data_IF_972768291543
#
_entry.id   IF_972768291543
#
_cell.length_a   1.000
_cell.length_b   1.000
_cell.length_c   1.000
_cell.angle_alpha   90.00
_cell.angle_beta   90.00
_cell.angle_gamma   90.00
#
_symmetry.space_group_name_H-M   'P 1'
#
loop_
_entity.id
_entity.type
_entity.pdbx_description
1 polymer ?
#
# COMPACT_ATOMS: atom_id res chain seq x y z
N UNK A 1 44.91 56.06 21.66
CA UNK A 1 45.70 56.98 20.27
C UNK A 1 44.59 56.55 19.09
N UNK A 2 43.61 57.32 18.69
CA UNK A 2 42.52 57.81 17.61
C UNK A 2 43.15 57.77 16.64
N UNK A 3 42.10 58.47 15.34
CA UNK A 3 41.52 58.77 14.21
C UNK A 3 42.01 57.51 13.26
N UNK A 4 40.68 57.78 12.47
CA UNK A 4 39.64 58.91 11.60
C UNK A 4 40.08 58.80 9.74
N UNK A 5 38.43 58.97 10.02
CA UNK A 5 37.99 59.10 8.40
C UNK A 5 38.85 59.24 6.87
N UNK A 6 39.05 58.48 6.05
CA UNK A 6 38.88 59.66 5.21
C UNK A 6 37.58 58.63 3.43
N UNK A 7 36.88 59.75 3.39
CA UNK A 7 35.99 59.94 2.64
C UNK A 7 36.91 60.38 0.99
N UNK A 8 36.84 59.51 -0.21
CA UNK A 8 36.74 60.50 -1.39
C UNK A 8 35.57 60.32 -1.88
N UNK A 9 34.63 61.54 -2.33
CA UNK A 9 34.17 62.24 -3.31
C UNK A 9 34.62 61.97 -4.42
N UNK A 10 34.10 61.75 -5.78
CA UNK A 10 33.99 61.45 -6.90
C UNK A 10 32.91 61.52 -7.75
N UNK A 11 32.59 62.95 -7.94
CA UNK A 11 31.31 63.40 -9.20
C UNK A 11 30.67 62.66 -9.98
N UNK A 12 29.28 62.58 -10.00
CA UNK A 12 28.38 62.65 -10.96
C UNK A 12 28.65 62.96 -12.51
N UNK A 13 28.47 61.90 -13.55
CA UNK A 13 28.75 62.43 -14.94
C UNK A 13 27.43 61.21 -14.94
N UNK A 14 25.94 61.96 -15.51
CA UNK A 14 24.99 61.22 -15.69
C UNK A 14 24.94 61.22 -17.14
N UNK A 15 25.22 60.04 -17.79
CA UNK A 15 25.83 59.91 -19.29
C UNK A 15 23.92 59.15 -19.68
N UNK A 16 23.48 59.72 -20.38
CA UNK A 16 21.87 59.47 -20.99
C UNK A 16 22.04 58.22 -21.95
N UNK A 17 21.02 57.35 -21.81
CA UNK A 17 20.64 56.54 -22.66
C UNK A 17 21.26 54.86 -23.17
N UNK A 18 20.79 53.88 -22.68
CA UNK A 18 20.87 52.60 -23.55
C UNK A 18 20.14 51.88 -22.68
N UNK A 19 18.86 51.52 -23.34
CA UNK A 19 18.20 50.49 -23.72
C UNK A 19 17.81 49.32 -22.55
N UNK A 20 17.16 49.87 -21.67
CA UNK A 20 16.06 48.86 -20.76
C UNK A 20 15.28 47.91 -21.32
N UNK A 21 15.57 47.31 -22.74
CA UNK A 21 14.60 46.64 -23.42
C UNK A 21 15.52 44.83 -23.58
N UNK A 22 16.33 44.86 -23.38
CA UNK A 22 17.34 43.46 -23.86
C UNK A 22 17.27 42.69 -22.94
N UNK A 23 16.77 42.96 -21.54
CA UNK A 23 16.89 41.80 -20.33
C UNK A 23 16.10 40.82 -19.92
N UNK A 24 14.67 41.99 -20.43
CA UNK A 24 13.08 41.28 -20.03
C UNK A 24 13.10 39.34 -21.24
N UNK A 25 13.66 39.89 -22.16
CA UNK A 25 13.57 38.50 -22.93
C UNK A 25 14.42 37.27 -22.67
N UNK A 26 15.54 37.86 -22.20
CA UNK A 26 16.14 36.20 -21.86
C UNK A 26 15.74 35.81 -20.50
N UNK A 27 15.21 36.41 -19.53
CA UNK A 27 14.62 35.66 -18.62
C UNK A 27 13.13 34.63 -18.87
N UNK A 28 12.58 34.88 -19.31
CA UNK A 28 11.02 34.43 -19.95
C UNK A 28 11.42 33.31 -21.13
N UNK A 29 12.22 33.17 -21.48
CA UNK A 29 12.61 31.89 -22.55
C UNK A 29 13.27 30.91 -21.76
N UNK A 30 13.94 31.66 -20.73
CA UNK A 30 14.99 30.21 -19.81
C UNK A 30 13.38 29.59 -18.99
N UNK A 31 12.75 30.70 -17.98
CA UNK A 31 11.46 29.59 -17.07
C UNK A 31 10.74 28.63 -18.28
N UNK A 32 10.39 29.14 -19.37
CA UNK A 32 9.74 28.52 -20.32
C UNK A 32 10.44 27.07 -20.48
N UNK A 33 11.49 27.45 -20.83
CA UNK A 33 12.14 25.92 -20.81
C UNK A 33 12.43 24.74 -19.74
N UNK A 34 12.77 25.44 -18.73
CA UNK A 34 12.61 24.48 -16.95
C UNK A 34 11.37 23.93 -17.13
N UNK A 35 10.30 24.87 -16.71
CA UNK A 35 8.75 24.59 -17.24
C UNK A 35 8.36 23.53 -17.92
N UNK A 36 9.07 23.62 -19.09
CA UNK A 36 8.34 22.61 -20.03
C UNK A 36 9.35 21.01 -20.22
N UNK A 37 10.19 21.35 -19.71
CA UNK A 37 11.49 20.04 -19.29
C UNK A 37 10.62 19.40 -18.18
N UNK A 38 10.22 19.54 -17.42
CA UNK A 38 9.29 19.22 -16.02
C UNK A 38 8.11 18.35 -16.27
N UNK A 39 7.32 19.26 -17.07
CA UNK A 39 5.62 19.03 -17.35
C UNK A 39 6.13 17.97 -18.52
N UNK A 40 7.60 17.87 -19.47
CA UNK A 40 7.47 16.94 -20.31
C UNK A 40 8.14 15.50 -19.87
N UNK A 41 8.72 15.57 -18.75
CA UNK A 41 9.50 14.23 -18.17
C UNK A 41 8.36 13.22 -17.19
N UNK A 42 6.98 13.82 -16.41
CA UNK A 42 6.50 12.96 -16.14
C UNK A 42 5.13 12.81 -16.95
N UNK A 43 5.28 13.28 -18.39
CA UNK A 43 4.35 12.39 -19.21
C UNK A 43 4.44 11.64 -19.89
N UNK A 44 5.84 11.21 -19.54
CA UNK A 44 6.62 9.62 -20.37
C UNK A 44 6.27 8.65 -20.06
N UNK A 45 6.23 8.60 -18.21
CA UNK A 45 6.51 7.52 -17.67
C UNK A 45 5.05 6.55 -17.85
N UNK A 46 3.57 6.92 -17.92
CA UNK A 46 2.27 6.50 -17.66
C UNK A 46 1.68 6.48 -19.22
N UNK A 47 0.88 5.14 -19.57
CA UNK A 47 -0.09 4.29 -20.53
C UNK A 47 -0.56 5.73 -20.84
N UNK A 48 -1.17 5.86 -21.94
CA UNK A 48 -2.27 6.69 -22.00
C UNK A 48 -3.69 6.28 -21.99
N UNK A 49 -4.62 6.58 -21.50
CA UNK A 49 -5.98 6.07 -20.86
C UNK A 49 -6.52 5.21 -21.83
N UNK A 50 -6.32 4.87 -23.41
CA UNK A 50 -6.81 4.50 -24.18
C UNK A 50 -5.77 2.93 -24.53
N UNK A 51 -4.68 2.79 -24.42
CA UNK A 51 -3.65 2.07 -24.35
C UNK A 51 -3.74 1.27 -22.86
N UNK A 52 -4.04 2.08 -21.79
CA UNK A 52 -4.05 1.05 -20.23
C UNK A 52 -4.51 -0.22 -20.20
N UNK A 53 -5.52 -0.24 -20.52
CA UNK A 53 -5.97 -1.29 -20.31
C UNK A 53 -6.47 -2.04 -21.32
N UNK A 54 -4.97 -2.11 -22.30
CA UNK A 54 -5.24 -3.16 -23.65
C UNK A 54 -4.54 -4.31 -22.86
N UNK A 55 -4.84 -5.38 -23.24
CA UNK A 55 -3.83 -6.81 -23.29
C UNK A 55 -2.75 -6.66 -23.28
N UNK A 56 -1.39 -7.10 -22.62
CA UNK A 56 -0.17 -6.54 -23.12
C UNK A 56 0.76 -7.41 -24.10
N UNK A 57 -0.06 -8.72 -24.33
CA UNK A 57 0.04 -9.85 -25.20
C UNK A 57 -1.16 -10.61 -25.83
N UNK A 58 -1.27 -10.92 -27.06
CA UNK A 58 -2.20 -11.61 -27.99
C UNK A 58 -2.59 -12.84 -27.00
N UNK A 59 -4.17 -12.98 -26.68
CA UNK A 59 -3.63 -14.26 -26.14
C UNK A 59 -4.24 -13.76 -24.02
N UNK A 60 -3.83 -12.76 -23.70
CA UNK A 60 -3.90 -12.60 -22.62
C UNK A 60 -4.99 -12.19 -22.33
N UNK A 61 -5.73 -12.28 -21.10
CA UNK A 61 -7.23 -11.79 -20.33
C UNK A 61 -7.07 -9.84 -20.59
N UNK A 62 -8.28 -9.68 -20.65
CA UNK A 62 -8.34 -8.25 -20.68
C UNK A 62 -8.30 -7.64 -19.05
N UNK A 63 -7.51 -7.11 -18.75
CA UNK A 63 -7.10 -6.21 -17.88
C UNK A 63 -8.48 -5.79 -17.11
N UNK A 64 -8.81 -5.74 -15.60
CA UNK A 64 -9.72 -5.19 -14.97
C UNK A 64 -9.96 -3.97 -15.26
N UNK A 65 -11.11 -3.15 -14.99
CA UNK A 65 -11.51 -1.88 -14.50
C UNK A 65 -11.22 -1.62 -13.42
N UNK A 66 -12.36 -2.17 -12.31
CA UNK A 66 -12.29 -1.92 -11.17
C UNK A 66 -11.55 -3.11 -10.23
N UNK A 67 -10.90 -3.15 -9.03
CA UNK A 67 -10.84 -4.16 -8.29
C UNK A 67 -12.20 -5.27 -8.07
N UNK A 68 -11.53 -6.67 -8.26
CA UNK A 68 -12.24 -7.27 -7.47
C UNK A 68 -12.37 -7.09 -5.53
N UNK A 69 -14.18 -6.69 -5.43
CA UNK A 69 -14.76 -6.77 -4.34
C UNK A 69 -14.85 -7.88 -3.61
N UNK A 70 -13.22 -8.01 -2.50
CA UNK A 70 -12.97 -9.26 -1.93
C UNK A 70 -12.70 -8.75 -0.76
N UNK A 71 -12.88 -9.18 0.66
CA UNK A 71 -12.27 -9.47 2.13
C UNK A 71 -11.44 -9.94 2.06
N UNK A 72 -9.99 -9.19 2.62
CA UNK A 72 -9.09 -8.90 2.72
C UNK A 72 -8.48 -8.22 4.23
N UNK A 73 -9.11 -8.89 5.33
CA UNK A 73 -8.74 -7.92 6.90
C UNK A 73 -7.08 -8.81 6.71
N UNK A 74 -6.90 -9.59 6.79
CA UNK A 74 -5.64 -10.28 6.86
C UNK A 74 -5.05 -11.20 5.33
N UNK A 75 -3.17 -11.36 5.12
CA UNK A 75 -2.44 -11.52 4.23
C UNK A 75 -2.25 -12.86 5.17
N UNK A 76 -2.43 -14.33 5.48
CA UNK A 76 -1.84 -14.89 5.81
C UNK A 76 -0.39 -15.69 5.41
N UNK A 77 0.85 -15.49 6.06
CA UNK A 77 1.71 -16.44 5.20
C UNK A 77 2.45 -17.36 5.76
N UNK A 78 2.83 -17.97 4.59
CA UNK A 78 2.77 -19.55 4.66
C UNK A 78 3.93 -19.77 4.18
N UNK A 79 5.12 -20.13 4.80
CA UNK A 79 6.41 -20.92 3.76
C UNK A 79 6.33 -22.41 3.56
N UNK A 80 5.86 -22.35 2.28
CA UNK A 80 5.81 -23.43 1.42
C UNK A 80 6.54 -24.51 1.22
N UNK A 81 7.98 -24.53 1.47
CA UNK A 81 8.62 -25.31 2.03
C UNK A 81 8.75 -26.41 3.01
N UNK A 82 8.06 -26.05 3.62
CA UNK A 82 7.80 -27.05 5.29
C UNK A 82 6.44 -27.06 5.20
N UNK A 83 6.80 -28.71 4.82
CA UNK A 83 5.27 -29.71 5.00
C UNK A 83 4.63 -29.32 5.80
N UNK A 84 4.80 -29.38 7.13
CA UNK A 84 4.04 -29.50 7.94
C UNK A 84 3.30 -27.75 8.42
N UNK A 85 3.77 -26.68 7.73
CA UNK A 85 2.95 -25.49 7.52
C UNK A 85 1.97 -25.83 6.29
N UNK A 86 2.41 -26.58 4.94
CA UNK A 86 1.19 -27.12 3.99
C UNK A 86 0.32 -27.65 4.11
N UNK A 87 0.60 -28.52 5.02
CA UNK A 87 -0.63 -29.60 5.64
C UNK A 87 -1.85 -28.88 6.80
N UNK A 88 -1.61 -27.77 6.77
CA UNK A 88 -2.42 -27.04 7.84
C UNK A 88 -3.28 -26.15 7.04
N UNK A 89 -2.84 -25.77 5.86
CA UNK A 89 -3.35 -25.12 4.75
C UNK A 89 -5.06 -25.43 4.55
N UNK A 90 -5.61 -26.63 4.39
CA UNK A 90 -7.05 -26.93 4.33
C UNK A 90 -7.65 -26.38 5.23
N UNK A 91 -7.25 -26.58 6.61
CA UNK A 91 -8.22 -25.94 7.92
C UNK A 91 -8.16 -24.76 8.05
N UNK A 92 -6.82 -23.88 7.32
CA UNK A 92 -6.15 -22.24 7.11
C UNK A 92 -7.83 -22.00 6.16
N UNK A 93 -7.60 -22.36 5.05
CA UNK A 93 -8.69 -21.71 4.01
C UNK A 93 -9.80 -20.95 4.64
N UNK A 94 -10.61 -21.83 5.88
CA UNK A 94 -12.05 -21.54 6.02
C UNK A 94 -12.07 -20.24 7.06
N UNK A 95 -10.43 -20.36 7.36
CA UNK A 95 -10.53 -19.13 9.18
C UNK A 95 -9.48 -17.90 8.13
N UNK A 96 -9.17 -17.81 7.61
CA UNK A 96 -8.43 -16.45 7.00
C UNK A 96 -8.78 -15.79 5.37
N UNK A 97 -8.90 -14.89 5.16
CA UNK A 97 -9.34 -14.00 4.09
C UNK A 97 -8.24 -14.17 2.49
N UNK A 98 -7.38 -13.96 3.01
CA UNK A 98 -6.06 -14.52 2.19
C UNK A 98 -4.90 -15.47 2.74
N UNK A 99 -4.69 -16.64 1.85
CA UNK A 99 -3.62 -17.14 2.18
C UNK A 99 -2.20 -16.80 1.08
N UNK A 100 -1.58 -16.69 1.55
CA UNK A 100 -0.01 -16.36 1.04
C UNK A 100 1.11 -17.28 1.19
N UNK A 101 1.47 -17.54 -0.40
CA UNK A 101 2.60 -18.27 -0.17
C UNK A 101 3.97 -18.06 -0.27
N UNK A 102 4.46 -17.63 0.61
CA UNK A 102 5.74 -17.03 0.83
C UNK A 102 7.18 -17.61 0.03
N UNK A 103 7.60 -17.28 -1.01
CA UNK A 103 9.60 -17.44 -1.59
C UNK A 103 10.42 -16.50 -1.24
N UNK A 104 10.19 -14.95 -0.92
CA UNK A 104 11.22 -14.67 -0.49
C UNK A 104 12.13 -14.19 1.12
N UNK A 105 11.94 -13.55 1.67
CA UNK A 105 12.76 -13.62 3.09
C UNK A 105 11.61 -14.58 4.07
N UNK A 106 12.91 -15.11 4.51
CA UNK A 106 12.57 -16.07 5.98
C UNK A 106 12.74 -17.30 4.87
N UNK A 107 12.57 -17.57 3.81
CA UNK A 107 13.17 -18.50 2.89
C UNK A 107 14.86 -18.65 2.61
N UNK A 108 15.23 -19.84 3.07
CA UNK A 108 16.94 -19.98 2.89
C UNK A 108 16.46 -20.15 1.64
N UNK A 109 18.27 -19.71 0.87
CA UNK A 109 18.34 -19.86 -0.28
C UNK A 109 18.59 -21.20 -1.17
N UNK A 110 18.80 -22.05 -0.55
CA UNK A 110 18.65 -23.17 -0.68
C UNK A 110 17.54 -23.91 -0.72
N UNK A 111 16.60 -23.30 0.29
CA UNK A 111 15.20 -23.77 0.06
C UNK A 111 14.16 -23.21 -1.01
N UNK A 112 14.64 -22.23 -1.54
CA UNK A 112 13.62 -21.39 -2.64
C UNK A 112 13.04 -22.09 -3.74
N UNK A 113 14.03 -22.85 -4.33
CA UNK A 113 12.95 -24.19 -5.33
C UNK A 113 12.23 -25.10 -4.81
N UNK A 114 12.45 -25.54 -3.54
CA UNK A 114 11.58 -26.45 -2.89
C UNK A 114 10.41 -25.46 -2.18
N UNK A 115 10.27 -24.28 -2.03
CA UNK A 115 9.13 -23.27 -1.57
C UNK A 115 8.49 -23.04 -3.00
N UNK A 116 9.21 -23.15 -4.22
CA UNK A 116 8.51 -22.53 -5.13
C UNK A 116 7.49 -24.01 -5.65
N UNK A 117 8.46 -25.28 -5.57
CA UNK A 117 7.76 -26.39 -5.57
C UNK A 117 6.13 -27.11 -4.71
N UNK A 118 6.76 -26.28 -3.19
CA UNK A 118 5.58 -26.63 -2.50
C UNK A 118 4.56 -25.72 -2.69
N UNK A 119 4.52 -24.31 -3.26
CA UNK A 119 3.53 -23.47 -3.41
C UNK A 119 2.74 -23.90 -4.49
N UNK A 120 3.36 -24.55 -5.36
CA UNK A 120 2.59 -25.30 -6.39
C UNK A 120 1.65 -26.81 -5.94
N UNK A 121 2.25 -27.50 -4.96
CA UNK A 121 1.63 -28.36 -4.80
C UNK A 121 0.47 -27.78 -3.94
N UNK A 122 0.24 -27.03 -2.97
CA UNK A 122 -0.15 -26.46 -1.94
C UNK A 122 -1.22 -25.49 -3.18
N UNK A 123 -1.04 -24.88 -3.80
CA UNK A 123 -2.27 -24.91 -4.96
C UNK A 123 -2.96 -25.49 -5.31
N UNK A 124 -1.95 -26.23 -5.73
CA UNK A 124 -3.01 -27.55 -6.62
C UNK A 124 -4.02 -28.73 -5.79
N UNK A 125 -3.37 -28.73 -4.32
CA UNK A 125 -4.27 -29.43 -4.05
C UNK A 125 -5.46 -29.35 -3.04
N UNK A 126 -5.39 -27.77 -2.99
CA UNK A 126 -6.24 -27.58 -2.49
C UNK A 126 -7.87 -26.28 -3.30
N UNK A 127 -8.52 -26.27 -2.68
CA UNK A 127 -9.94 -25.54 -3.05
C UNK A 127 -10.07 -24.42 -2.51
N UNK A 128 -9.78 -23.18 -2.76
CA UNK A 128 -9.72 -21.71 -1.49
C UNK A 128 -11.00 -21.13 -1.29
N UNK A 129 -12.10 -21.57 -2.78
CA UNK A 129 -13.44 -21.05 -2.35
C UNK A 129 -13.26 -19.39 -2.59
N UNK A 130 -13.99 -18.86 -1.55
CA UNK A 130 -13.45 -17.29 -1.14
C UNK A 130 -12.59 -16.79 -0.58
N UNK A 131 -11.58 -17.22 -0.79
CA UNK A 131 -10.02 -17.07 0.45
C UNK A 131 -9.12 -17.03 -0.65
N UNK A 132 -8.72 -15.82 -0.89
CA UNK A 132 -7.51 -15.28 -1.94
C UNK A 132 -6.54 -16.11 -1.98
N UNK A 133 -6.24 -16.83 -3.03
CA UNK A 133 -4.35 -17.78 -3.35
C UNK A 133 -3.95 -15.96 -3.42
N UNK A 134 -2.72 -15.66 -2.95
CA UNK A 134 -1.74 -14.79 -3.52
C UNK A 134 -0.11 -15.88 -3.53
N UNK A 135 0.94 -15.45 -3.65
CA UNK A 135 2.18 -15.44 -3.75
C UNK A 135 3.34 -14.27 -3.13
N UNK A 136 3.82 -14.04 -2.60
CA UNK A 136 5.17 -13.63 -2.32
C UNK A 136 6.71 -14.07 -3.32
N UNK A 137 6.80 -13.44 -4.62
CA UNK A 137 8.14 -14.15 -5.01
C UNK A 137 9.28 -13.21 -4.87
N UNK A 138 10.04 -13.95 -4.91
CA UNK A 138 11.88 -13.37 -5.43
C UNK A 138 11.66 -12.02 -5.84
N UNK A 139 12.27 -11.29 -5.03
CA UNK A 139 12.83 -9.85 -5.73
C UNK A 139 13.38 -9.90 -7.23
N UNK A 140 13.23 -8.78 -8.18
CA UNK A 140 13.54 -8.72 -9.15
C UNK A 140 14.76 -9.02 -9.59
N UNK A 141 16.25 -8.73 -8.66
CA UNK A 141 17.15 -8.84 -8.76
C UNK A 141 18.18 -10.20 -8.46
N UNK A 142 17.00 -11.06 -7.40
CA UNK A 142 17.34 -12.36 -7.58
C UNK A 142 17.96 -13.18 -8.52
N UNK A 143 18.10 -14.18 -9.06
CA UNK A 143 18.21 -15.59 -9.52
C UNK A 143 16.78 -16.05 -9.21
N UNK A 144 15.42 -16.06 -8.82
CA UNK A 144 15.07 -17.42 -8.44
C UNK A 144 13.62 -16.36 -9.36
N UNK A 145 13.35 -15.28 -9.62
CA UNK A 145 11.97 -14.55 -9.78
C UNK A 145 11.57 -14.99 -11.02
N UNK A 146 12.79 -14.93 -12.27
CA UNK A 146 12.00 -15.44 -13.40
C UNK A 146 11.77 -17.21 -13.43
N UNK A 147 12.09 -17.58 -12.72
CA UNK A 147 11.68 -19.32 -12.28
C UNK A 147 10.33 -19.54 -11.60
N UNK A 148 10.27 -18.65 -10.29
CA UNK A 148 8.83 -18.46 -9.72
C UNK A 148 7.72 -18.21 -10.59
N UNK A 149 7.65 -17.30 -11.57
CA UNK A 149 6.47 -16.85 -12.33
C UNK A 149 6.56 -17.81 -13.30
N UNK A 150 7.79 -18.50 -14.12
CA UNK A 150 7.48 -19.09 -15.12
C UNK A 150 7.02 -20.60 -14.99
N UNK A 151 7.47 -20.93 -13.72
CA UNK A 151 6.93 -22.39 -13.41
C UNK A 151 5.17 -21.89 -12.57
N UNK A 152 5.31 -20.93 -11.57
CA UNK A 152 3.88 -21.02 -11.19
C UNK A 152 2.28 -20.54 -11.65
N UNK A 153 2.78 -19.80 -12.97
CA UNK A 153 1.71 -18.88 -13.85
C UNK A 153 1.17 -20.30 -14.60
N UNK A 154 2.13 -21.39 -15.43
CA UNK A 154 1.23 -22.31 -15.99
C UNK A 154 0.72 -23.24 -15.26
N UNK A 155 1.54 -23.50 -14.35
CA UNK A 155 0.91 -24.57 -13.07
C UNK A 155 -0.33 -24.46 -12.78
N UNK A 156 -0.68 -22.90 -11.84
CA UNK A 156 -1.93 -22.92 -11.29
C UNK A 156 -2.14 -21.36 -11.24
N UNK A 157 -1.88 -20.36 -12.24
CA UNK A 157 -2.12 -19.63 -12.32
C UNK A 157 -3.58 -18.89 -12.85
N UNK A 158 -4.40 -20.16 -13.10
CA UNK A 158 -6.26 -19.63 -13.02
C UNK A 158 -6.76 -19.90 -11.55
N UNK A 159 -6.08 -20.46 -10.83
CA UNK A 159 -6.39 -20.15 -8.91
C UNK A 159 -5.86 -18.98 -8.02
N UNK A 160 -4.08 -18.46 -9.24
CA UNK A 160 -3.45 -17.33 -8.44
C UNK A 160 -4.27 -15.96 -8.53
N UNK A 161 -4.46 -14.84 -7.24
CA UNK A 161 -5.28 -14.07 -7.81
C UNK A 161 -3.92 -12.60 -7.54
N UNK A 162 -3.06 -12.39 -7.01
CA UNK A 162 -2.27 -11.84 -6.66
C UNK A 162 -0.79 -12.33 -6.70
N UNK A 163 0.13 -11.80 -7.15
CA UNK A 163 1.51 -11.87 -7.03
C UNK A 163 2.10 -10.46 -6.08
N UNK A 164 2.77 -10.77 -5.17
CA UNK A 164 2.99 -9.66 -4.26
C UNK A 164 4.56 -9.55 -4.87
N UNK A 165 5.31 -8.58 -5.37
CA UNK A 165 6.30 -8.15 -5.53
C UNK A 165 7.18 -7.22 -4.60
N UNK A 166 8.20 -8.27 -3.97
CA UNK A 166 8.70 -6.90 -2.91
C UNK A 166 10.37 -6.35 -3.89
N UNK A 167 10.44 -5.41 -3.24
CA UNK A 167 11.51 -3.97 -2.85
C UNK A 167 10.82 -3.37 -4.01
N UNK A 168 9.58 -2.76 -4.61
CA UNK A 168 9.62 -2.36 -5.59
C UNK A 168 10.09 -1.09 -5.44
N UNK A 169 10.74 -0.29 -6.51
CA UNK A 169 11.40 0.64 -6.51
C UNK A 169 11.19 2.19 -7.56
N UNK A 170 10.08 1.53 -8.88
CA UNK A 170 9.80 2.14 -9.71
C UNK A 170 8.19 1.67 -10.50
N UNK A 171 7.70 2.86 -11.01
CA UNK A 171 7.20 2.25 -12.02
C UNK A 171 7.08 1.16 -13.08
N UNK A 172 9.03 1.47 -13.60
CA UNK A 172 9.95 0.07 -14.47
C UNK A 172 9.75 -1.27 -14.14
N UNK A 173 9.38 -1.73 -12.59
CA UNK A 173 9.28 -2.68 -11.74
C UNK A 173 8.05 -3.00 -12.33
N UNK A 174 7.22 -2.51 -12.09
CA UNK A 174 5.64 -2.76 -12.79
C UNK A 174 5.51 -3.09 -14.30
N UNK A 175 5.79 -2.15 -15.03
CA UNK A 175 6.15 -2.93 -16.18
C UNK A 175 6.40 -3.76 -16.76
N UNK A 176 7.41 -4.21 -16.00
CA UNK A 176 8.37 -5.61 -16.43
C UNK A 176 7.89 -7.09 -15.84
N UNK A 177 7.03 -6.75 -15.05
CA UNK A 177 6.33 -7.96 -14.70
C UNK A 177 4.77 -7.80 -14.94
N UNK A 178 4.20 -6.74 -15.37
CA UNK A 178 3.07 -6.70 -16.13
C UNK A 178 3.39 -7.33 -17.49
N UNK A 179 4.23 -7.02 -18.30
CA UNK A 179 4.49 -7.61 -19.49
C UNK A 179 4.51 -9.30 -19.47
N UNK A 180 5.35 -9.89 -18.14
CA UNK A 180 5.64 -10.82 -17.97
C UNK A 180 4.54 -11.45 -17.87
N UNK A 181 3.73 -11.36 -17.00
CA UNK A 181 2.52 -11.59 -16.77
C UNK A 181 1.56 -11.78 -18.05
N UNK A 182 1.32 -11.21 -18.81
CA UNK A 182 0.44 -11.25 -19.56
C UNK A 182 1.08 -12.22 -20.80
N UNK A 183 2.76 -11.71 -21.06
CA UNK A 183 2.82 -13.08 -22.19
C UNK A 183 2.93 -15.01 -21.47
N UNK A 184 3.03 -14.84 -19.86
CA UNK A 184 2.66 -16.01 -19.41
C UNK A 184 1.53 -16.74 -19.04
N UNK A 185 0.25 -15.63 -18.96
CA UNK A 185 -1.03 -16.18 -19.14
C UNK A 185 -1.68 -15.97 -20.76
N UNK A 186 -1.23 -15.45 -21.45
CA UNK A 186 -1.48 -15.68 -23.03
C UNK A 186 -1.07 -17.38 -23.44
N UNK A 187 0.07 -17.41 -22.80
CA UNK A 187 0.88 -18.75 -23.19
C UNK A 187 0.30 -20.17 -22.53
N UNK A 188 -0.41 -19.85 -21.18
CA UNK A 188 -1.12 -20.45 -20.02
C UNK A 188 -2.25 -20.86 -20.58
N UNK A 189 -2.71 -19.90 -21.26
CA UNK A 189 -4.27 -19.60 -21.91
C UNK A 189 -5.39 -19.25 -20.14
N UNK A 190 -4.32 -18.23 -19.38
CA UNK A 190 -5.32 -17.94 -18.63
C UNK A 190 -6.27 -16.83 -18.44
N UNK A 191 -7.37 -17.40 -18.09
CA UNK A 191 -8.60 -16.44 -18.38
C UNK A 191 -8.82 -15.24 -17.46
N UNK A 192 -7.92 -14.99 -16.48
CA UNK A 192 -8.56 -13.76 -15.64
C UNK A 192 -7.18 -13.25 -15.04
N UNK A 193 -6.87 -12.07 -15.54
CA UNK A 193 -5.36 -11.31 -14.83
C UNK A 193 -4.90 -11.46 -13.39
N UNK A 194 -3.53 -11.77 -13.87
CA UNK A 194 -3.55 -11.95 -12.39
C UNK A 194 -3.05 -10.95 -11.98
N UNK A 195 -3.09 -10.07 -10.91
CA UNK A 195 -3.25 -9.14 -10.19
C UNK A 195 -1.58 -8.87 -9.36
N UNK A 196 -1.21 -7.56 -9.20
CA UNK A 196 0.17 -7.14 -8.93
C UNK A 196 0.06 -6.27 -7.49
N UNK A 197 0.93 -6.45 -6.51
CA UNK A 197 0.21 -6.15 -5.38
C UNK A 197 2.01 -5.75 -4.49
N UNK A 198 2.46 -4.29 -4.89
CA UNK A 198 3.64 -3.73 -4.39
C UNK A 198 4.25 -3.51 -2.76
N UNK A 199 5.40 -4.52 -2.63
CA UNK A 199 5.70 -4.12 -1.07
C UNK A 199 6.60 -2.63 -1.12
N UNK A 200 6.16 -1.66 -0.33
CA UNK A 200 6.82 -0.34 -0.07
C UNK A 200 7.39 -0.64 1.16
N UNK A 201 8.60 -1.07 0.39
CA UNK A 201 9.99 -1.59 1.66
C UNK A 201 11.08 -0.91 1.40
N UNK A 202 11.29 0.72 0.52
CA UNK A 202 12.50 0.57 0.13
C UNK A 202 12.52 2.20 0.17
N UNK A 203 13.32 3.03 0.41
CA UNK A 203 13.25 5.23 0.68
C UNK A 203 13.24 5.28 -0.86
N UNK A 204 13.31 4.87 -1.70
CA UNK A 204 13.14 5.30 -3.22
C UNK A 204 11.56 4.54 -3.80
N UNK A 205 10.79 3.38 -3.39
CA UNK A 205 9.69 2.88 -3.53
C UNK A 205 8.45 3.99 -2.80
N UNK A 206 9.02 4.46 -1.85
CA UNK A 206 8.02 5.56 -1.07
C UNK A 206 8.15 6.84 -2.05
N UNK A 207 9.72 7.37 -2.43
CA UNK A 207 9.45 8.70 -3.27
C UNK A 207 8.71 8.35 -4.49
N UNK A 208 8.32 6.99 -5.00
CA UNK A 208 8.02 7.63 -6.41
C UNK A 208 6.74 6.33 -6.19
N UNK A 209 5.94 6.07 -4.73
CA UNK A 209 4.84 5.57 -5.14
C UNK A 209 3.65 6.14 -5.48
N UNK A 210 3.26 7.53 -6.04
CA UNK A 210 2.49 7.59 -6.97
C UNK A 210 2.88 6.87 -8.43
N UNK A 211 3.77 7.17 -8.67
CA UNK A 211 3.92 6.71 -10.03
C UNK A 211 4.37 5.02 -10.44
N UNK A 212 4.26 4.27 -9.11
CA UNK A 212 3.76 3.02 -9.17
C UNK A 212 2.53 2.24 -8.87
N UNK A 213 2.11 3.66 -8.39
CA UNK A 213 0.43 3.00 -8.07
C UNK A 213 -0.29 3.24 -9.31
N UNK A 214 0.09 4.36 -10.32
CA UNK A 214 -0.15 4.85 -11.87
C UNK A 214 0.18 3.62 -12.98
N UNK A 215 0.99 2.67 -12.65
CA UNK A 215 2.14 1.99 -13.65
C UNK A 215 1.10 1.07 -14.14
N UNK A 216 0.05 0.26 -14.07
CA UNK A 216 -0.41 -0.66 -14.77
C UNK A 216 -2.08 -0.85 -13.78
N UNK A 217 -2.89 -1.67 -15.19
CA UNK A 217 -4.41 -1.72 -14.59
C UNK A 217 -4.21 -3.28 -13.69
N UNK A 218 -3.12 -3.70 -13.39
CA UNK A 218 -2.98 -5.19 -12.77
C UNK A 218 -2.82 -4.33 -11.60
N UNK A 219 -1.98 -3.32 -11.11
CA UNK A 219 -2.09 -2.64 -9.57
C UNK A 219 -3.34 -3.51 -8.63
N UNK A 220 -2.60 -4.13 -7.88
CA UNK A 220 -4.07 -4.17 -6.78
C UNK A 220 -3.99 -3.26 -5.26
N UNK A 221 -2.79 -2.71 -5.38
CA UNK A 221 -2.23 -2.11 -3.98
C UNK A 221 -1.02 -2.10 -3.31
N UNK A 222 -0.79 -1.85 -2.42
CA UNK A 222 0.55 -1.79 -1.49
C UNK A 222 0.57 -2.70 -0.22
N UNK A 223 1.83 -2.73 0.08
CA UNK A 223 1.97 -3.41 1.50
C UNK A 223 3.46 -2.64 2.02
N UNK A 224 2.86 -1.90 3.43
CA UNK A 224 4.01 -1.27 4.05
C UNK A 224 4.91 -2.43 4.29
N UNK A 225 6.08 -2.89 4.18
CA UNK A 225 7.61 -3.69 4.67
C UNK A 225 8.28 -2.82 5.81
N UNK A 226 8.02 -2.81 6.92
CA UNK A 226 8.60 -1.89 7.65
C UNK A 226 10.02 -2.20 8.07
N UNK A 227 10.39 -3.42 8.23
CA UNK A 227 11.38 -4.01 8.10
C UNK A 227 12.95 -3.24 7.53
N UNK A 228 12.32 -3.88 6.28
CA UNK A 228 13.06 -3.57 5.23
C UNK A 228 13.35 -2.13 4.84
N UNK A 229 12.11 -1.48 5.06
CA UNK A 229 12.05 0.24 4.84
C UNK A 229 12.96 0.97 6.39
N UNK A 230 12.76 0.21 7.15
CA UNK A 230 13.19 1.01 8.55
C UNK A 230 14.92 0.45 8.23
N UNK A 231 15.57 -0.73 7.46
CA UNK A 231 16.99 -0.51 7.05
C UNK A 231 17.31 0.16 5.73
N UNK A 232 16.82 0.37 4.68
CA UNK A 232 16.40 1.02 3.71
C UNK A 232 17.04 2.64 4.00
N UNK A 233 16.30 3.02 5.18
CA UNK A 233 16.14 4.74 5.70
C UNK A 233 16.94 4.88 6.62
N UNK A 234 17.39 3.76 7.16
CA UNK A 234 18.42 4.21 8.29
C UNK A 234 17.77 4.36 9.47
N UNK A 235 16.49 3.61 9.70
CA UNK A 235 15.98 3.90 10.59
C UNK A 235 16.46 3.43 11.88
N UNK A 236 16.48 3.82 13.23
CA UNK A 236 16.84 3.49 14.29
C UNK A 236 15.92 2.17 15.07
N UNK A 237 15.69 1.23 14.36
CA UNK A 237 15.07 0.12 14.96
C UNK A 237 15.12 -1.20 14.92
N UNK A 238 15.26 -2.55 15.72
CA UNK A 238 15.31 -3.61 15.63
C UNK A 238 14.32 -4.52 15.73
N UNK A 239 12.98 -3.60 15.83
CA UNK A 239 11.90 -4.42 15.30
C UNK A 239 11.56 -4.02 14.57
N UNK A 240 10.29 -5.12 14.09
CA UNK A 240 9.35 -5.02 12.49
C UNK A 240 7.99 -4.45 12.76
N UNK A 241 7.77 -3.40 12.44
CA UNK A 241 6.34 -2.80 13.28
C UNK A 241 6.78 -1.90 14.06
N UNK A 242 5.43 -0.91 14.92
CA UNK A 242 5.71 -1.14 16.01
C UNK A 242 6.47 0.60 16.12
N UNK A 243 6.72 1.32 17.26
CA UNK A 243 7.48 2.38 17.69
C UNK A 243 8.55 2.30 17.89
N UNK A 244 8.89 3.32 18.62
CA UNK A 244 10.64 3.47 19.51
C UNK A 244 10.56 4.46 20.48
N UNK A 245 10.87 4.05 21.72
CA UNK A 245 10.92 5.00 22.98
C UNK A 245 11.30 5.88 22.76
N UNK A 246 12.76 6.07 22.03
CA UNK A 246 12.89 7.70 21.91
C UNK A 246 12.36 8.08 20.37
N UNK A 247 11.66 8.24 20.17
CA UNK A 247 10.87 9.31 18.86
C UNK A 247 9.78 9.80 19.67
N UNK A 248 10.21 10.74 20.33
CA UNK A 248 9.19 11.58 21.43
C UNK A 248 9.63 12.72 21.31
N UNK A 249 8.19 13.72 21.39
CA UNK A 249 8.55 15.62 21.68
C UNK A 249 8.52 15.42 23.34
N UNK A 250 9.60 16.29 23.82
CA UNK A 250 9.92 16.94 25.07
C UNK A 250 8.78 18.32 25.57
N UNK A 251 8.02 17.96 26.60
CA UNK A 251 7.09 19.43 26.84
C UNK A 251 8.37 20.22 27.36
N UNK A 252 7.40 21.76 26.92
CA UNK A 252 8.48 22.95 27.68
C UNK A 252 8.62 22.79 29.16
N UNK A 253 9.95 23.57 29.45
CA UNK A 253 10.21 23.72 30.99
C UNK A 253 9.12 23.54 31.80
N UNK A 254 8.69 23.26 33.13
CA UNK A 254 8.05 23.82 34.36
C UNK A 254 8.57 23.38 35.20
N UNK A 255 8.56 24.97 36.01
CA UNK A 255 9.45 25.10 37.27
C UNK A 255 9.20 24.36 38.36
N UNK A 256 10.71 23.33 39.07
CA UNK A 256 10.35 21.92 40.08
C UNK A 256 9.78 21.00 39.38
N UNK A 257 9.35 20.84 37.96
CA UNK A 257 9.03 19.24 37.36
C UNK A 257 9.95 18.78 36.56
N UNK A 258 9.96 17.66 35.80
CA UNK A 258 10.36 17.02 35.36
C UNK A 258 9.92 16.96 33.57
N UNK A 259 10.42 17.10 32.82
CA UNK A 259 9.70 17.43 31.64
C UNK A 259 8.86 16.05 31.04
N UNK A 260 7.50 16.02 30.35
CA UNK A 260 6.85 14.80 30.32
C UNK A 260 7.86 15.01 28.59
N UNK A 261 7.54 12.83 28.21
CA UNK A 261 8.01 12.94 26.86
C UNK A 261 6.66 12.41 26.49
N UNK A 262 6.38 12.95 24.88
CA UNK A 262 5.19 12.00 24.43
C UNK A 262 5.47 11.21 23.10
N UNK A 263 5.38 10.10 23.11
CA UNK A 263 5.77 8.91 21.88
C UNK A 263 5.12 9.63 21.04
N UNK A 264 5.73 9.25 19.37
CA UNK A 264 5.00 9.56 18.72
C UNK A 264 5.41 8.35 16.90
N UNK A 265 4.45 8.43 16.25
CA UNK A 265 4.63 7.10 15.16
C UNK A 265 5.55 7.38 14.62
N UNK A 266 6.69 6.20 14.53
CA UNK A 266 7.40 6.29 12.97
C UNK A 266 7.06 6.33 11.90
N UNK A 267 5.88 5.56 11.65
CA UNK A 267 5.46 5.06 10.76
C UNK A 267 4.06 6.17 9.73
N UNK A 268 3.74 7.43 11.09
CA UNK A 268 2.50 8.16 10.13
C UNK A 268 2.79 8.28 8.90
N UNK A 269 4.09 9.28 8.53
CA UNK A 269 4.05 9.62 7.24
C UNK A 269 4.18 8.63 6.06
N UNK A 270 4.23 7.09 6.51
CA UNK A 270 4.47 6.42 5.52
C UNK A 270 2.82 5.45 5.46
N UNK A 271 2.41 5.71 6.10
CA UNK A 271 1.20 5.23 6.12
C UNK A 271 0.41 6.53 5.05
N UNK A 272 0.30 7.21 5.66
CA UNK A 272 -0.11 8.43 5.28
C UNK A 272 -0.22 8.60 3.69
N UNK A 273 1.11 8.84 2.94
CA UNK A 273 2.07 8.72 1.59
C UNK A 273 1.04 7.42 0.98
N UNK A 274 0.83 6.32 1.19
CA UNK A 274 0.83 4.81 0.63
C UNK A 274 -0.59 4.95 0.71
N UNK A 275 -1.96 5.89 1.61
CA UNK A 275 -2.87 5.55 1.70
C UNK A 275 -3.39 7.00 0.95
N UNK A 276 -2.90 7.61 0.18
CA UNK A 276 -3.20 8.69 -0.56
C UNK A 276 -2.90 8.59 -2.14
N UNK A 277 -1.36 7.33 -2.07
CA UNK A 277 -1.08 7.12 -3.44
C UNK A 277 -2.54 5.88 -4.29
N UNK A 278 -2.26 5.09 -2.71
CA UNK A 278 -3.42 4.05 -3.39
C UNK A 278 -4.63 4.08 -3.52
N UNK A 279 -5.61 5.11 -2.92
CA UNK A 279 -6.87 5.41 -2.84
C UNK A 279 -7.10 6.11 -4.24
N UNK A 280 -6.31 7.31 -4.18
CA UNK A 280 -6.01 8.09 -5.72
C UNK A 280 -6.32 7.53 -7.08
N UNK A 281 -5.59 5.95 -7.03
CA UNK A 281 -5.91 5.35 -7.95
C UNK A 281 -6.55 4.06 -7.65
N UNK A 282 -7.91 3.94 -6.52
CA UNK A 282 -8.52 3.21 -6.76
C UNK A 282 -7.63 2.19 -6.20
N UNK A 283 -7.00 1.28 -5.28
CA UNK A 283 -5.94 0.70 -5.06
C UNK A 283 -6.20 0.00 -3.60
N UNK A 284 -5.63 -0.82 -3.02
CA UNK A 284 -6.12 -1.20 -1.95
C UNK A 284 -4.45 -0.99 -0.43
N UNK A 285 -4.53 -0.27 0.03
CA UNK A 285 -3.37 -0.10 1.13
C UNK A 285 -3.57 -0.91 2.80
N UNK A 286 -2.41 -1.82 2.71
CA UNK A 286 -1.83 -2.59 3.77
C UNK A 286 -1.21 -2.40 4.65
N UNK A 287 -1.24 -2.47 5.99
CA UNK A 287 0.21 -2.40 6.57
C UNK A 287 0.74 -3.87 6.21
N UNK A 288 2.21 -4.42 6.72
CA UNK A 288 2.72 -5.31 6.42
C UNK A 288 2.77 -5.89 7.89
N UNK A 289 3.97 -6.67 8.16
CA UNK A 289 4.49 -7.33 9.27
C UNK A 289 4.13 -6.53 10.64
N UNK A 290 3.75 -7.16 11.79
CA UNK A 290 4.21 -7.19 13.11
C UNK A 290 4.59 -8.54 13.62
N UNK A 291 6.46 -7.96 13.51
CA UNK A 291 7.07 -8.80 14.44
C UNK A 291 7.24 -9.80 15.51
N UNK A 292 6.71 -8.88 16.63
CA UNK A 292 6.56 -9.12 18.05
C UNK A 292 5.22 -10.20 18.05
N UNK A 293 5.15 -11.72 18.12
CA UNK A 293 4.07 -12.61 18.26
C UNK A 293 3.80 -12.82 19.66
N UNK A 294 4.51 -11.84 20.63
CA UNK A 294 4.03 -12.48 21.88
C UNK A 294 3.55 -10.91 22.40
N UNK A 295 3.80 -9.59 21.79
CA UNK A 295 2.98 -8.61 22.12
C UNK A 295 1.46 -8.40 21.57
N UNK A 296 0.70 -9.17 21.75
CA UNK A 296 -0.53 -8.92 21.26
C UNK A 296 -1.44 -7.47 20.77
N UNK A 297 -1.67 -6.67 22.41
CA UNK A 297 -1.75 -5.47 22.66
C UNK A 297 -0.93 -4.34 21.77
N UNK A 298 0.46 -4.31 22.01
CA UNK A 298 0.40 -3.61 19.74
C UNK A 298 1.04 -3.95 19.29
N UNK A 299 0.76 -5.39 18.47
CA UNK A 299 0.11 -5.53 17.57
C UNK A 299 -1.16 -5.01 16.99
N UNK A 300 -1.97 -5.57 18.14
CA UNK A 300 -3.55 -4.58 18.02
C UNK A 300 -3.43 -3.17 17.80
N UNK A 301 -2.53 -2.34 18.70
CA UNK A 301 -2.85 -0.87 18.41
C UNK A 301 -1.99 -0.59 16.54
N UNK A 302 -1.21 -1.30 16.55
CA UNK A 302 -0.55 -0.92 15.35
C UNK A 302 -1.20 -0.79 13.70
N UNK A 303 -2.19 -1.95 14.30
CA UNK A 303 -3.17 -2.42 13.14
C UNK A 303 -4.19 -1.18 13.25
N UNK A 304 -4.51 -1.17 13.83
CA UNK A 304 -6.13 -0.30 14.45
C UNK A 304 -5.26 1.20 13.72
N UNK A 305 -4.13 1.52 14.37
CA UNK A 305 -3.37 2.88 13.60
C UNK A 305 -3.54 2.74 12.39
N UNK A 306 -3.41 1.68 11.46
CA UNK A 306 -3.42 1.76 9.91
C UNK A 306 -4.67 1.55 9.51
N UNK A 307 -5.85 0.74 10.21
CA UNK A 307 -6.82 0.79 9.99
C UNK A 307 -7.62 2.16 10.28
N UNK A 308 -7.41 3.01 10.74
CA UNK A 308 -7.95 3.82 11.45
C UNK A 308 -7.36 5.38 9.78
N UNK A 309 -6.38 4.92 9.45
CA UNK A 309 -5.58 5.84 8.54
C UNK A 309 -5.82 5.17 7.23
N UNK A 310 -6.98 4.11 7.08
CA UNK A 310 -7.30 3.64 5.69
C UNK A 310 -6.80 2.05 4.80
N UNK A 311 -6.25 1.84 5.79
CA UNK A 311 -5.44 0.38 5.50
C UNK A 311 -6.87 -0.74 5.30
N UNK A 312 -6.65 -1.72 4.49
CA UNK A 312 -7.80 -2.56 4.42
C UNK A 312 -7.64 -4.07 5.12
N UNK A 313 -6.52 -4.11 5.39
CA UNK A 313 -6.25 -4.97 6.00
C UNK A 313 -4.17 -5.01 6.33
N UNK A 314 -3.94 -6.30 7.41
CA UNK A 314 -2.64 -6.75 7.44
C UNK A 314 -2.05 -8.16 7.57
N UNK A 315 -1.00 -7.74 7.83
CA UNK A 315 -0.24 -9.67 7.35
C UNK A 315 0.15 -10.00 8.34
N UNK A 316 -0.19 -11.21 8.46
CA UNK A 316 -0.22 -12.35 9.58
C UNK A 316 0.50 -13.68 9.30
N UNK A 317 1.44 -13.62 10.50
CA UNK A 317 2.65 -14.45 10.45
C UNK A 317 2.27 -15.27 11.42
N UNK A 318 1.72 -15.37 12.37
CA UNK A 318 1.44 -16.52 13.59
C UNK A 318 -0.15 -16.46 13.65
N UNK A 319 -0.91 -17.31 13.83
CA UNK A 319 -2.24 -17.58 14.11
C UNK A 319 -2.75 -16.95 15.04
N UNK A 320 -2.07 -16.43 15.82
CA UNK A 320 -2.87 -15.43 16.66
C UNK A 320 -3.29 -13.94 16.78
N UNK A 321 -2.45 -13.60 15.31
CA UNK A 321 -2.83 -12.53 14.53
C UNK A 321 -3.92 -12.05 13.92
N UNK A 322 -4.24 -13.31 13.49
CA UNK A 322 -5.22 -13.69 12.52
C UNK A 322 -7.05 -13.13 12.85
N UNK A 323 -6.91 -13.62 14.71
CA UNK A 323 -8.06 -13.45 15.28
C UNK A 323 -8.10 -11.31 15.62
N UNK A 324 -6.50 -11.04 15.49
CA UNK A 324 -6.43 -9.52 16.04
C UNK A 324 -6.80 -8.74 14.73
N UNK A 325 -6.50 -8.85 13.72
CA UNK A 325 -6.60 -8.76 11.99
C UNK A 325 -8.17 -8.96 11.54
N UNK A 326 -8.78 -9.99 11.99
CA UNK A 326 -10.51 -10.02 12.01
C UNK A 326 -11.13 -9.15 12.82
N UNK A 327 -10.56 -8.93 13.91
CA UNK A 327 -11.30 -7.97 15.03
C UNK A 327 -11.28 -6.04 14.61
N UNK A 328 -9.58 -6.09 13.87
CA UNK A 328 -9.27 -4.47 13.65
C UNK A 328 -10.24 -4.15 12.60
N UNK A 329 -9.71 -4.88 11.36
CA UNK A 329 -10.04 -4.80 10.46
C UNK A 329 -11.63 -5.24 9.60
N UNK A 330 -12.33 -5.63 10.68
CA UNK A 330 -13.69 -4.75 10.87
C UNK A 330 -14.39 -4.28 11.56
N UNK A 331 -15.57 -3.41 11.06
CA UNK A 331 -16.02 -1.62 11.37
C UNK A 331 -16.23 -2.27 13.08
N UNK A 332 -16.15 -1.09 13.25
CA UNK A 332 -16.80 -0.89 14.93
C UNK A 332 -18.56 -1.27 15.09
N UNK A 333 -19.57 -2.39 15.77
CA UNK A 333 -20.79 -2.54 15.56
C UNK A 333 -21.70 -1.20 15.82
N UNK A 334 -21.31 -0.71 16.82
CA UNK A 334 -22.10 1.19 17.07
C UNK A 334 -21.78 2.04 16.02
N UNK A 335 -20.44 2.13 15.54
CA UNK A 335 -19.93 2.88 14.14
C UNK A 335 -20.73 2.66 12.88
N UNK A 336 -21.07 1.30 12.53
CA UNK A 336 -21.80 0.78 11.66
C UNK A 336 -23.14 0.69 11.93
N UNK A 337 -23.75 0.83 13.10
CA UNK A 337 -25.32 1.28 13.13
C UNK A 337 -25.60 2.57 13.56
N UNK A 338 -25.04 3.54 13.81
CA UNK A 338 -24.20 4.93 13.59
C UNK A 338 -24.41 5.16 11.92
N UNK A 339 -23.64 5.20 11.14
CA UNK A 339 -23.57 4.71 9.75
C UNK A 339 -24.57 4.38 9.10
N UNK A 340 -25.91 3.47 9.42
CA UNK A 340 -26.83 3.45 8.71
C UNK A 340 -28.02 4.35 9.16
N UNK A 341 -27.94 4.60 10.43
CA UNK A 341 -29.10 5.89 10.29
C UNK A 341 -29.16 7.20 10.04
N UNK A 342 -27.14 7.49 9.77
CA UNK A 342 -27.63 8.55 8.53
C UNK A 342 -27.44 8.39 6.87
N UNK A 343 -27.27 6.82 6.45
CA UNK A 343 -27.96 6.52 5.49
C UNK A 343 -29.36 6.46 4.97
N UNK A 344 -30.42 6.04 6.27
CA UNK A 344 -31.34 5.78 6.57
C UNK A 344 -32.26 7.55 6.82
N UNK A 345 -31.63 8.36 6.44
CA UNK A 345 -32.07 9.82 7.08
C UNK A 345 -31.59 10.86 6.04
N UNK A 346 -30.82 10.46 4.99
CA UNK A 346 -30.57 11.29 3.99
C UNK A 346 -30.56 9.95 2.56
N UNK A 347 -31.55 9.23 2.16
CA UNK A 347 -31.86 8.28 1.10
C UNK A 347 -31.14 8.74 0.01
N UNK A 348 -30.91 9.84 -0.30
CA UNK A 348 -30.46 10.46 -1.43
C UNK A 348 -29.14 11.10 -1.90
N UNK A 349 -28.68 10.92 0.11
CA UNK A 349 -27.12 11.70 0.37
C UNK A 349 -27.07 12.72 -0.12
N UNK A 350 -28.30 13.70 0.19
CA UNK A 350 -28.44 15.30 -0.40
C UNK A 350 -28.37 16.32 1.14
N UNK A 351 -28.24 17.09 0.79
CA UNK A 351 -28.77 18.28 2.28
C UNK A 351 -28.40 18.27 3.62
N UNK A 352 -28.39 18.59 4.45
CA UNK A 352 -28.66 18.22 5.84
C UNK A 352 -29.33 18.56 6.93
N UNK A 353 -28.89 17.38 7.57
CA UNK A 353 -30.17 16.80 9.06
C UNK A 353 -29.05 16.54 10.25
N UNK A 354 -30.19 16.32 11.66
CA UNK A 354 -29.67 16.39 12.67
C UNK A 354 -29.87 15.26 13.33
N UNK A 355 -28.95 14.15 13.54
CA UNK A 355 -28.88 12.89 14.01
C UNK A 355 -28.26 13.30 15.30
N UNK A 356 -28.73 12.45 16.46
CA UNK A 356 -27.62 12.45 17.71
C UNK A 356 -27.28 13.90 17.90
N UNK A 357 -27.89 15.26 18.07
CA UNK A 357 -26.99 16.46 18.59
C UNK A 357 -25.92 16.57 16.94
N UNK A 358 -25.48 16.19 16.23
CA UNK A 358 -24.57 15.75 15.40
C UNK A 358 -25.38 16.52 13.72
N UNK A 359 -24.91 17.43 13.56
CA UNK A 359 -25.21 17.83 11.98
C UNK A 359 -24.55 16.73 10.87
N UNK A 360 -25.13 15.90 10.09
CA UNK A 360 -24.83 15.41 9.05
C UNK A 360 -25.00 16.18 7.73
N UNK A 361 -24.27 15.89 6.70
CA UNK A 361 -24.21 16.58 5.70
C UNK A 361 -23.63 15.20 4.43
N UNK A 362 -23.69 15.74 3.22
CA UNK A 362 -23.11 14.78 2.28
C UNK A 362 -21.72 14.41 2.42
N UNK A 363 -20.94 14.96 3.07
CA UNK A 363 -19.94 14.80 3.21
C UNK A 363 -19.98 13.64 4.55
N UNK A 364 -20.67 13.40 5.89
CA UNK A 364 -20.42 12.45 6.86
C UNK A 364 -21.50 11.68 6.10
N UNK A 365 -22.51 11.52 5.05
CA UNK A 365 -23.27 10.43 4.33
C UNK A 365 -22.16 9.80 3.67
N UNK A 366 -20.89 10.26 2.85
CA UNK A 366 -19.99 9.02 2.27
C UNK A 366 -19.23 8.86 2.82
N UNK A 367 -18.62 9.30 4.26
CA UNK A 367 -18.48 8.39 5.26
C UNK A 367 -18.90 7.22 5.75
N UNK A 368 -19.98 7.56 6.18
CA UNK A 368 -21.30 6.27 6.33
C UNK A 368 -21.40 5.16 5.46
N UNK A 369 -21.29 5.68 3.76
CA UNK A 369 -21.47 4.60 3.33
C UNK A 369 -20.11 4.03 3.15
N UNK A 370 -19.49 4.27 3.08
CA UNK A 370 -17.41 3.44 3.16
C UNK A 370 -18.11 2.48 4.42
N UNK A 371 -18.11 3.03 5.57
CA UNK A 371 -18.59 1.78 6.97
C UNK A 371 -19.34 0.83 6.35
N UNK A 372 -20.55 0.95 5.86
CA UNK A 372 -21.41 0.15 5.69
C UNK A 372 -21.21 -0.54 4.39
N UNK A 373 -20.68 -0.05 3.03
CA UNK A 373 -20.60 -1.05 2.22
C UNK A 373 -19.05 -1.90 2.89
N UNK A 374 -18.20 -1.39 3.52
CA UNK A 374 -17.16 -2.25 4.15
C UNK A 374 -17.93 -3.14 5.33
N UNK A 375 -18.98 -2.97 5.76
CA UNK A 375 -19.81 -3.81 6.81
C UNK A 375 -20.50 -4.89 6.03
N UNK A 376 -21.01 -4.70 4.71
CA UNK A 376 -21.69 -5.52 3.99
C UNK A 376 -21.01 -6.20 3.23
N UNK A 377 -19.64 -6.50 2.89
CA UNK A 377 -18.78 -6.97 2.57
C UNK A 377 -17.73 -8.08 3.46
N UNK A 378 -17.81 -7.53 5.09
CA UNK A 378 -17.79 -8.38 6.06
C UNK A 378 -18.47 -9.49 6.33
N UNK A 379 -20.11 -8.62 6.83
CA UNK A 379 -21.06 -9.63 6.82
C UNK A 379 -20.93 -10.89 5.29
N UNK A 380 -20.62 -10.58 4.04
CA UNK A 380 -20.95 -11.62 3.61
C UNK A 380 -20.18 -12.88 3.67
N UNK A 381 -18.55 -12.89 4.37
CA UNK A 381 -17.76 -13.81 4.58
C UNK A 381 -18.27 -14.13 6.38
N UNK A 382 -18.98 -13.53 7.12
CA UNK A 382 -18.45 -13.81 8.67
C UNK A 382 -20.48 -13.47 9.01
N UNK A 383 -20.51 -14.44 9.17
CA UNK A 383 -22.22 -14.61 9.68
C UNK A 383 -22.59 -13.95 10.91
N UNK A 384 -22.01 -14.45 11.95
CA UNK A 384 -21.40 -13.64 13.43
C UNK A 384 -21.99 -11.99 13.45
N UNK A 385 -20.60 -11.49 12.22
CA UNK A 385 -21.12 -10.14 11.94
C UNK A 385 -21.89 -9.97 11.41
N UNK A 386 -22.32 -10.30 9.91
CA UNK A 386 -23.32 -9.85 9.68
C UNK A 386 -24.71 -9.49 10.29
N UNK A 387 -24.72 -10.82 11.64
CA UNK A 387 -26.36 -10.71 12.63
C UNK A 387 -25.77 -9.38 13.46
N UNK A 388 -24.50 -9.33 13.82
CA UNK A 388 -24.06 -8.14 15.10
C UNK A 388 -24.42 -6.42 14.43
N UNK A 389 -24.08 -7.00 13.12
CA UNK A 389 -25.01 -5.78 12.32
C UNK A 389 -25.74 -5.39 11.77
N UNK A 390 -26.72 -6.41 11.76
CA UNK A 390 -27.86 -6.55 11.28
C UNK A 390 -27.85 -6.25 9.82
N UNK A 391 -27.15 -7.43 8.83
CA UNK A 391 -27.07 -7.09 7.47
C UNK A 391 -27.47 -8.41 6.89
#
# INVERSE_FOLDING_TARGET
MGCGWKRRSGEGRCVSGLRLSAFRSSCSATIGRYARATIVEDSILTKTPSAFYKPLAIGAPDPFRELPVTLERMIHFVPPHIEKMRAKVPDLIAKVDVVLGNLEDAIPADAKTDARRGFIQMAQDNDFGQTGLWTRVNCLNSPWFLDDLMEIVPAVGEKLDVIMLPKVEGPWDIHYLDQLLAQLEAKAGIKKPILIHAILETAEGVKNVEAIAAASPRMHGMSLGPADLAASRGMKTTRVGGGHPDYAVLADPTEGAARTAYQQDLWHYTVAKMVDACLSYGLKPFYGPFGDFSDTDACESQFRNAFLMGCLGAWSLHPTQIDIAKRVFSPDPGEVAFAKKILEAMPDGTGAVMIDGKMQDDATWKQAKVIVDLAKVVASKDADLAEVYGL
#
